data_IF_214407088603
#
_entry.id   IF_214407088603
#
_cell.length_a   1.000
_cell.length_b   1.000
_cell.length_c   1.000
_cell.angle_alpha   90.00
_cell.angle_beta   90.00
_cell.angle_gamma   90.00
#
_symmetry.space_group_name_H-M   'P 1'
#
loop_
_entity.id
_entity.type
_entity.pdbx_description
1 polymer ?
#
# COMPACT_ATOMS: atom_id res chain seq x y z
N UNK A 1 62.32 -23.62 5.80
CA UNK A 1 62.06 -22.03 6.02
C UNK A 1 60.49 -21.96 5.13
N UNK A 2 59.22 -22.42 5.97
CA UNK A 2 57.92 -22.74 5.52
C UNK A 2 57.36 -21.39 5.12
N UNK A 3 57.04 -21.92 3.57
CA UNK A 3 55.52 -20.83 3.45
C UNK A 3 54.17 -21.64 3.32
N UNK A 4 53.68 -21.27 3.93
CA UNK A 4 52.54 -21.72 4.35
C UNK A 4 51.33 -20.51 3.35
N UNK A 5 50.18 -21.21 2.90
CA UNK A 5 49.61 -20.04 2.21
C UNK A 5 48.35 -20.13 3.03
N UNK A 6 47.79 -18.64 3.74
CA UNK A 6 46.91 -18.62 4.51
C UNK A 6 45.53 -18.93 4.05
N UNK A 7 44.65 -19.35 4.28
CA UNK A 7 42.98 -19.47 3.89
C UNK A 7 42.62 -17.75 4.25
N UNK A 8 41.48 -17.86 2.91
CA UNK A 8 40.16 -16.82 3.09
C UNK A 8 39.16 -17.31 3.04
N UNK A 9 38.41 -17.75 3.78
CA UNK A 9 37.09 -18.50 3.84
C UNK A 9 36.11 -17.49 3.13
N UNK A 10 35.60 -18.02 1.88
CA UNK A 10 33.96 -17.06 1.08
C UNK A 10 33.43 -17.65 2.12
N UNK A 11 33.05 -17.05 2.56
CA UNK A 11 31.73 -16.90 3.76
C UNK A 11 30.54 -15.74 3.19
N UNK A 12 30.38 -16.34 1.68
CA UNK A 12 29.14 -15.23 0.84
C UNK A 12 28.20 -15.92 1.47
N UNK A 13 27.25 -14.97 1.97
CA UNK A 13 25.55 -14.95 2.78
C UNK A 13 24.77 -15.44 1.33
N UNK A 14 24.40 -16.84 1.33
CA UNK A 14 23.25 -16.87 0.54
C UNK A 14 22.13 -16.06 1.22
N UNK A 15 21.63 -15.06 0.62
CA UNK A 15 20.30 -14.45 0.45
C UNK A 15 19.44 -15.82 1.17
N UNK A 16 18.70 -15.99 2.02
CA UNK A 16 17.47 -17.17 1.83
C UNK A 16 16.37 -16.73 1.33
N UNK A 17 16.13 -16.87 0.02
CA UNK A 17 15.18 -16.76 -0.44
C UNK A 17 13.56 -17.66 0.33
N UNK A 18 12.95 -17.03 0.74
CA UNK A 18 11.46 -17.52 1.85
C UNK A 18 10.97 -17.97 0.64
N UNK A 19 10.83 -19.08 0.61
CA UNK A 19 9.30 -19.89 -0.49
C UNK A 19 8.08 -19.23 0.31
N UNK A 20 7.84 -18.61 -0.29
CA UNK A 20 6.35 -18.42 0.19
C UNK A 20 5.63 -19.29 -0.51
N UNK A 21 4.80 -19.70 0.05
CA UNK A 21 3.34 -20.64 -0.50
C UNK A 21 2.00 -20.03 0.16
N UNK A 22 1.48 -19.85 -0.99
CA UNK A 22 0.32 -19.46 -1.21
C UNK A 22 -1.19 -20.45 -1.09
N UNK A 23 -1.91 -20.97 0.19
CA UNK A 23 -3.12 -21.77 0.29
C UNK A 23 -3.83 -21.05 0.24
N UNK A 24 -4.72 -20.54 -1.18
CA UNK A 24 -5.83 -20.32 -1.52
C UNK A 24 -7.32 -20.97 -1.00
N UNK A 25 -8.07 -20.68 -0.25
CA UNK A 25 -9.29 -21.50 0.28
C UNK A 25 -10.34 -20.61 0.07
N UNK A 26 -10.63 -21.13 -0.63
CA UNK A 26 -12.61 -20.58 -1.13
C UNK A 26 -13.29 -21.47 -0.39
N UNK A 27 -13.99 -21.12 0.53
CA UNK A 27 -14.83 -21.69 1.44
C UNK A 27 -15.92 -21.56 0.38
N UNK A 28 -16.83 -22.61 0.58
CA UNK A 28 -18.25 -22.29 -0.07
C UNK A 28 -19.39 -23.46 0.61
N UNK A 29 -20.01 -22.70 1.26
CA UNK A 29 -21.60 -23.38 1.94
C UNK A 29 -22.63 -23.89 0.79
N UNK A 30 -23.35 -25.23 0.76
CA UNK A 30 -23.91 -25.97 0.13
C UNK A 30 -24.98 -26.12 1.43
N UNK A 31 -26.33 -25.99 1.13
CA UNK A 31 -27.33 -26.25 1.86
C UNK A 31 -28.62 -26.92 0.86
N UNK A 32 -28.58 -28.33 0.89
CA UNK A 32 -30.06 -28.69 -0.14
C UNK A 32 -31.04 -28.09 0.39
N UNK A 33 -32.14 -27.26 -0.07
CA UNK A 33 -33.39 -27.22 0.03
C UNK A 33 -34.54 -28.05 -0.07
N UNK A 34 -35.13 -28.85 1.05
CA UNK A 34 -36.46 -29.24 0.80
C UNK A 34 -37.54 -28.12 1.62
N UNK A 35 -38.56 -27.44 1.48
CA UNK A 35 -39.52 -26.54 1.75
C UNK A 35 -40.23 -27.03 2.77
N UNK A 36 -40.08 -26.49 3.82
CA UNK A 36 -40.95 -26.60 5.27
C UNK A 36 -40.05 -25.89 6.44
N UNK A 37 -40.79 -24.78 6.74
CA UNK A 37 -41.02 -24.34 8.67
C UNK A 37 -39.00 -23.46 9.04
N UNK A 38 -39.50 -22.60 9.75
CA UNK A 38 -38.14 -22.10 10.41
C UNK A 38 -37.54 -22.98 11.32
N UNK A 39 -36.28 -23.22 10.85
CA UNK A 39 -35.35 -23.76 11.00
C UNK A 39 -34.44 -23.72 12.62
N UNK A 40 -34.39 -24.63 13.83
CA UNK A 40 -33.30 -24.38 15.20
C UNK A 40 -32.13 -24.48 14.30
N UNK A 41 -31.28 -23.35 13.76
CA UNK A 41 -29.93 -23.35 13.09
C UNK A 41 -28.86 -24.41 14.39
N UNK A 42 -28.55 -25.68 14.22
CA UNK A 42 -27.68 -26.47 14.67
C UNK A 42 -26.58 -26.62 15.00
N UNK A 43 -25.80 -25.49 13.69
CA UNK A 43 -24.27 -25.88 13.01
C UNK A 43 -24.72 -24.88 12.46
N UNK A 44 -23.48 -24.06 11.75
CA UNK A 44 -23.04 -23.49 10.97
C UNK A 44 -23.31 -21.70 11.39
N UNK A 45 -22.50 -20.35 10.88
CA UNK A 45 -22.84 -18.93 10.94
C UNK A 45 -23.42 -19.16 9.78
N UNK A 46 -24.70 -17.76 9.67
CA UNK A 46 -25.38 -17.51 8.93
C UNK A 46 -24.24 -16.99 7.09
N UNK A 47 -25.28 -17.59 6.28
CA UNK A 47 -23.68 -16.76 5.34
C UNK A 47 -24.23 -15.05 5.25
N UNK A 48 -22.94 -14.37 4.88
CA UNK A 48 -22.72 -12.99 5.52
C UNK A 48 -22.69 -12.62 6.59
N UNK A 49 -22.90 -13.38 7.87
CA UNK A 49 -22.45 -13.59 9.25
C UNK A 49 -20.80 -12.37 9.31
N UNK A 50 -21.33 -11.38 9.91
CA UNK A 50 -20.12 -10.65 10.39
C UNK A 50 -19.28 -11.17 11.36
N UNK A 51 -19.53 -12.10 11.87
CA UNK A 51 -18.50 -12.83 13.17
C UNK A 51 -17.37 -14.09 12.47
N UNK A 52 -17.91 -14.37 11.03
CA UNK A 52 -17.33 -15.53 10.42
C UNK A 52 -15.86 -15.42 10.45
N UNK A 53 -15.41 -14.44 9.96
CA UNK A 53 -14.36 -14.19 10.07
C UNK A 53 -13.26 -13.61 11.43
N UNK A 54 -14.10 -13.66 12.35
CA UNK A 54 -13.05 -13.01 13.36
C UNK A 54 -13.32 -13.94 14.41
N UNK A 55 -13.81 -15.57 14.27
CA UNK A 55 -13.72 -16.88 15.02
C UNK A 55 -12.63 -17.59 14.08
N UNK A 56 -12.02 -17.36 12.66
CA UNK A 56 -11.05 -17.53 12.22
C UNK A 56 -9.89 -17.00 12.69
N UNK A 57 -10.23 -15.86 13.41
CA UNK A 57 -8.93 -14.61 13.61
C UNK A 57 -8.41 -15.57 15.16
N UNK A 58 -9.14 -15.61 15.72
CA UNK A 58 -9.57 -15.84 17.40
C UNK A 58 -8.73 -17.54 17.46
N UNK A 59 -8.95 -18.35 16.25
CA UNK A 59 -8.40 -19.81 16.26
C UNK A 59 -6.34 -19.50 15.79
N UNK A 60 -6.42 -18.51 14.87
CA UNK A 60 -5.12 -18.31 14.57
C UNK A 60 -4.06 -17.42 15.63
N UNK A 61 -4.58 -16.99 16.59
CA UNK A 61 -4.36 -16.23 17.76
C UNK A 61 -4.07 -16.82 18.72
N UNK A 62 -5.21 -18.06 19.55
CA UNK A 62 -4.66 -18.62 20.49
C UNK A 62 -3.80 -19.84 20.11
N UNK A 63 -3.43 -19.92 19.06
CA UNK A 63 -2.11 -20.64 18.99
C UNK A 63 -0.72 -19.89 18.76
N UNK A 64 -0.82 -18.89 19.04
CA UNK A 64 0.41 -18.10 18.89
C UNK A 64 1.08 -18.35 20.41
N UNK A 65 1.17 -19.25 21.63
CA UNK A 65 1.76 -20.14 22.09
C UNK A 65 2.78 -20.96 21.40
N UNK A 66 2.78 -21.04 20.10
CA UNK A 66 3.77 -21.49 19.64
C UNK A 66 4.38 -20.94 18.32
N UNK A 67 5.71 -20.36 18.29
CA UNK A 67 6.04 -19.29 17.47
C UNK A 67 6.38 -19.63 15.81
N UNK A 68 4.95 -19.40 15.08
CA UNK A 68 4.47 -19.74 13.76
C UNK A 68 4.14 -18.57 12.96
N UNK A 69 4.79 -17.45 12.45
CA UNK A 69 4.31 -16.24 12.02
C UNK A 69 4.30 -16.43 10.40
N UNK A 70 2.51 -16.78 10.94
CA UNK A 70 1.52 -17.04 9.81
C UNK A 70 1.16 -15.50 9.66
N UNK A 71 1.46 -14.82 8.19
CA UNK A 71 0.74 -13.42 7.26
C UNK A 71 -0.37 -14.27 6.55
N UNK A 72 -1.74 -13.55 6.92
CA UNK A 72 -2.78 -13.67 5.92
C UNK A 72 -3.86 -12.90 5.36
N UNK A 73 -4.13 -12.76 4.43
CA UNK A 73 -5.35 -12.03 4.13
C UNK A 73 -6.36 -12.65 3.93
N UNK A 74 -7.39 -11.81 4.49
CA UNK A 74 -8.47 -12.66 5.24
C UNK A 74 -9.91 -11.56 4.20
N UNK A 75 -10.09 -11.82 3.39
CA UNK A 75 -12.14 -11.36 2.78
C UNK A 75 -13.22 -12.24 3.17
N UNK A 76 -13.94 -12.51 3.58
CA UNK A 76 -15.25 -12.90 3.91
C UNK A 76 -14.60 -14.83 3.94
N UNK A 77 -15.31 -15.72 2.65
CA UNK A 77 -15.02 -16.89 2.30
C UNK A 77 -13.34 -17.24 2.03
N UNK A 78 -12.74 -15.92 1.17
CA UNK A 78 -11.82 -15.97 0.45
C UNK A 78 -10.79 -15.89 1.49
N UNK A 79 -10.02 -16.89 1.63
CA UNK A 79 -8.50 -16.35 2.44
C UNK A 79 -7.18 -16.75 2.02
N UNK A 80 -6.27 -16.06 1.88
CA UNK A 80 -4.98 -16.41 1.22
C UNK A 80 -4.38 -16.62 2.80
N UNK A 81 -3.14 -17.90 2.74
CA UNK A 81 -2.31 -18.06 3.79
C UNK A 81 -0.92 -17.59 3.10
N UNK A 82 -0.41 -17.17 4.35
CA UNK A 82 1.63 -17.08 3.52
C UNK A 82 2.19 -17.30 4.62
N UNK A 83 2.65 -18.65 4.60
CA UNK A 83 3.46 -19.69 5.02
C UNK A 83 5.07 -20.21 4.62
N UNK A 84 5.94 -20.32 5.26
CA UNK A 84 7.37 -20.59 4.78
C UNK A 84 6.96 -22.27 4.05
N UNK A 85 7.33 -22.32 2.94
CA UNK A 85 7.98 -23.94 2.71
C UNK A 85 8.39 -24.88 3.51
N UNK A 86 8.03 -25.29 4.93
CA UNK A 86 8.40 -26.09 5.44
C UNK A 86 6.98 -27.29 6.12
N UNK A 87 7.49 -28.31 6.06
CA UNK A 87 6.52 -29.32 6.54
C UNK A 87 5.44 -28.72 7.90
N UNK A 88 6.52 -28.67 8.49
CA UNK A 88 6.22 -28.41 10.30
C UNK A 88 5.14 -26.86 10.00
N UNK A 89 5.60 -25.95 9.27
CA UNK A 89 4.35 -24.98 9.59
C UNK A 89 2.72 -25.56 8.60
N UNK A 90 2.80 -26.19 7.86
CA UNK A 90 1.88 -26.76 6.86
C UNK A 90 0.89 -27.49 8.07
N UNK A 91 1.90 -28.51 8.51
CA UNK A 91 1.38 -29.26 9.51
C UNK A 91 0.44 -28.36 10.21
N UNK A 92 0.95 -27.60 11.40
CA UNK A 92 0.71 -26.55 11.53
C UNK A 92 -0.64 -25.67 11.44
N UNK A 93 -1.03 -25.34 9.92
CA UNK A 93 -1.65 -24.72 9.09
C UNK A 93 -3.42 -26.27 9.16
N UNK A 94 -2.70 -27.05 8.90
CA UNK A 94 -3.27 -28.31 9.00
C UNK A 94 -4.35 -28.53 10.02
N UNK A 95 -3.72 -28.15 11.17
CA UNK A 95 -3.98 -28.14 12.64
C UNK A 95 -4.57 -27.04 12.93
N UNK A 96 -4.91 -25.87 12.56
CA UNK A 96 -5.76 -24.92 12.47
C UNK A 96 -7.06 -24.54 11.89
N UNK A 97 -7.14 -25.54 10.71
CA UNK A 97 -7.82 -25.52 9.74
C UNK A 97 -8.49 -26.78 9.74
N UNK A 98 -8.31 -27.42 10.65
CA UNK A 98 -8.94 -28.49 11.55
C UNK A 98 -9.85 -27.84 13.34
N UNK A 99 -9.12 -27.58 13.65
CA UNK A 99 -9.74 -26.46 14.80
C UNK A 99 -10.40 -25.67 14.52
N UNK A 100 -10.45 -25.18 13.43
CA UNK A 100 -11.66 -23.72 12.91
C UNK A 100 -13.06 -24.83 12.01
N UNK A 101 -12.72 -25.66 11.44
CA UNK A 101 -14.03 -26.76 11.59
C UNK A 101 -14.68 -27.14 12.52
N UNK A 102 -14.24 -27.88 13.90
CA UNK A 102 -14.45 -28.36 14.83
C UNK A 102 -15.51 -27.09 15.72
N UNK A 103 -14.27 -25.93 15.76
CA UNK A 103 -15.22 -24.87 16.58
C UNK A 103 -16.72 -23.71 15.68
N UNK A 104 -15.80 -23.54 14.49
CA UNK A 104 -17.00 -23.02 13.72
C UNK A 104 -18.20 -24.10 13.07
N UNK A 105 -18.04 -24.93 12.86
CA UNK A 105 -19.09 -26.26 11.77
C UNK A 105 -19.11 -25.79 10.70
N UNK A 106 -18.12 -24.83 10.19
CA UNK A 106 -17.70 -24.90 8.78
C UNK A 106 -16.87 -26.15 8.18
N UNK A 107 -17.18 -26.17 6.84
CA UNK A 107 -16.57 -27.16 6.51
C UNK A 107 -14.97 -26.70 4.77
N UNK A 108 -14.03 -26.57 5.06
CA UNK A 108 -13.21 -25.84 4.05
C UNK A 108 -13.38 -27.02 3.11
N UNK A 109 -13.87 -26.08 1.72
CA UNK A 109 -13.39 -26.88 0.55
C UNK A 109 -12.08 -27.27 -0.10
N UNK A 110 -11.40 -28.20 0.74
CA UNK A 110 -10.31 -28.38 -0.14
C UNK A 110 -10.13 -28.73 -1.58
N UNK A 111 -11.28 -29.39 -1.94
CA UNK A 111 -11.17 -29.17 -3.67
C UNK A 111 -10.89 -28.21 -4.28
N UNK A 112 -11.62 -26.73 -3.83
CA UNK A 112 -11.18 -25.07 -4.05
C UNK A 112 -9.93 -24.88 -3.83
N UNK A 113 -9.61 -25.33 -2.55
CA UNK A 113 -8.13 -25.04 -2.41
C UNK A 113 -6.95 -25.18 -3.05
N UNK A 114 -6.19 -24.57 -3.08
CA UNK A 114 -4.93 -24.58 -3.81
C UNK A 114 -3.69 -24.27 -2.78
N UNK A 115 -2.67 -24.60 -3.10
CA UNK A 115 -0.82 -24.03 -2.81
C UNK A 115 -0.20 -24.06 -4.06
N UNK A 116 0.12 -22.24 -4.22
CA UNK A 116 1.01 -21.88 -4.83
C UNK A 116 2.39 -21.77 -4.25
N UNK A 117 3.36 -22.42 -5.46
CA UNK A 117 4.47 -22.15 -5.15
C UNK A 117 4.91 -20.79 -5.60
N UNK A 118 5.93 -19.71 -4.50
CA UNK A 118 6.47 -18.66 -5.12
C UNK A 118 8.15 -18.85 -4.82
N UNK A 119 8.42 -18.79 -5.94
CA UNK A 119 9.81 -18.92 -5.90
C UNK A 119 10.07 -20.54 -6.63
N UNK A 120 11.06 -20.78 -5.77
CA UNK A 120 11.70 -22.15 -5.96
C UNK A 120 11.54 -23.02 -4.51
N UNK A 121 10.55 -24.35 -5.05
CA UNK A 121 10.11 -24.89 -3.76
C UNK A 121 10.10 -25.99 -3.81
N UNK A 122 11.30 -27.09 -3.14
CA UNK A 122 11.26 -28.46 -3.49
C UNK A 122 10.29 -29.17 -2.94
N UNK A 123 9.59 -30.27 -3.55
CA UNK A 123 9.01 -31.27 -3.05
C UNK A 123 7.25 -30.77 -2.61
N UNK A 124 7.13 -29.45 -3.44
CA UNK A 124 5.54 -29.01 -3.51
C UNK A 124 4.65 -29.70 -3.68
N UNK A 125 4.70 -30.93 -3.91
CA UNK A 125 3.14 -32.06 -4.18
C UNK A 125 3.08 -32.79 -2.72
N UNK A 126 4.80 -32.61 -2.07
CA UNK A 126 4.30 -33.34 -0.70
C UNK A 126 3.67 -32.35 0.46
N UNK A 127 3.78 -31.04 -0.02
CA UNK A 127 3.34 -30.20 0.75
C UNK A 127 1.55 -29.85 0.76
N UNK A 128 1.61 -30.00 -0.67
CA UNK A 128 -0.35 -30.12 -1.27
C UNK A 128 -0.81 -31.16 -0.58
N UNK A 129 -0.35 -32.13 -0.64
CA UNK A 129 -0.46 -33.76 -0.01
C UNK A 129 -0.92 -33.49 1.58
N UNK A 130 0.14 -33.09 2.69
CA UNK A 130 -0.15 -32.72 4.01
C UNK A 130 -1.42 -31.67 3.91
N UNK A 131 -1.70 -30.67 3.49
CA UNK A 131 -2.55 -29.78 3.49
C UNK A 131 -3.88 -30.55 2.38
N UNK A 132 -3.79 -31.63 1.95
CA UNK A 132 -5.15 -32.43 1.18
C UNK A 132 -5.31 -31.47 0.13
N UNK A 133 -4.95 -30.41 -0.46
CA UNK A 133 -5.32 -29.13 -1.56
C UNK A 133 -4.74 -29.38 -2.65
N UNK A 134 -4.94 -28.75 -4.15
CA UNK A 134 -4.67 -29.41 -5.46
C UNK A 134 -3.11 -27.85 -5.24
N UNK A 135 -2.24 -28.33 -5.86
CA UNK A 135 -0.90 -27.45 -6.41
C UNK A 135 -1.36 -26.73 -7.24
N UNK A 136 -1.41 -25.55 -6.85
CA UNK A 136 -1.49 -24.35 -8.19
C UNK A 136 -0.73 -23.22 -8.51
N UNK A 137 -0.75 -22.95 -9.87
CA UNK A 137 0.28 -21.96 -10.40
C UNK A 137 0.26 -20.42 -10.40
N UNK A 138 1.15 -19.56 -10.29
CA UNK A 138 1.13 -17.82 -10.76
C UNK A 138 1.06 -18.53 -12.28
N UNK A 139 0.11 -16.98 -12.61
CA UNK A 139 -0.85 -16.16 -11.98
C UNK A 139 -2.18 -16.84 -11.83
N UNK A 140 -2.47 -16.50 -10.25
CA UNK A 140 -4.12 -16.79 -9.92
C UNK A 140 -4.96 -15.95 -9.68
N UNK A 141 -6.37 -15.73 -9.43
CA UNK A 141 -7.24 -15.24 -9.09
C UNK A 141 -7.61 -15.03 -7.76
N UNK A 142 -7.69 -13.86 -7.22
CA UNK A 142 -7.94 -13.55 -5.97
C UNK A 142 -9.12 -12.17 -6.15
N UNK A 143 -10.21 -12.52 -5.35
CA UNK A 143 -11.36 -11.11 -5.52
C UNK A 143 -11.05 -10.74 -6.64
N UNK A 144 -11.37 -11.68 -7.95
CA UNK A 144 -10.81 -10.73 -9.37
C UNK A 144 -9.87 -10.05 -9.49
N UNK A 145 -8.31 -10.19 -9.08
CA UNK A 145 -7.09 -9.77 -8.84
C UNK A 145 -6.89 -10.77 -9.74
N UNK A 146 -5.42 -10.90 -10.73
CA UNK A 146 -4.79 -11.56 -10.96
C UNK A 146 -3.36 -11.45 -9.89
N UNK A 147 -3.40 -12.06 -9.24
CA UNK A 147 -1.87 -12.55 -8.86
C UNK A 147 -0.94 -12.90 -9.35
N UNK A 148 0.21 -12.61 -9.06
CA UNK A 148 1.64 -12.98 -9.70
C UNK A 148 1.85 -13.03 -10.98
N UNK A 149 1.07 -11.96 -11.98
CA UNK A 149 1.46 -10.99 -12.95
C UNK A 149 2.16 -9.94 -13.06
N UNK A 150 3.52 -9.95 -14.06
CA UNK A 150 3.95 -8.51 -14.16
C UNK A 150 3.33 -7.34 -14.04
N UNK A 151 3.48 -6.40 -13.06
CA UNK A 151 2.82 -5.23 -12.96
C UNK A 151 1.81 -4.16 -14.38
N UNK A 152 3.26 -4.57 -15.79
CA UNK A 152 3.42 -3.81 -16.87
C UNK A 152 2.25 -4.91 -17.75
N UNK A 153 2.16 -6.69 -17.53
CA UNK A 153 1.64 -7.00 -18.47
C UNK A 153 0.33 -6.73 -19.45
N UNK A 154 -0.01 -6.37 -20.14
CA UNK A 154 -0.91 -6.19 -21.13
C UNK A 154 -2.41 -7.18 -20.59
N UNK A 155 -1.48 -8.41 -20.58
CA UNK A 155 -2.77 -9.88 -20.24
C UNK A 155 -3.57 -9.78 -19.49
N UNK A 156 -2.60 -8.75 -18.16
CA UNK A 156 -3.33 -9.00 -16.74
C UNK A 156 -4.62 -8.07 -16.79
N UNK A 157 -4.97 -7.45 -17.37
CA UNK A 157 -6.36 -6.54 -18.10
C UNK A 157 -7.29 -7.25 -18.51
N UNK A 158 -6.78 -8.23 -19.28
CA UNK A 158 -8.00 -9.42 -20.16
C UNK A 158 -8.80 -9.36 -19.64
N UNK A 159 -9.49 -10.16 -18.71
CA UNK A 159 -10.66 -10.31 -17.66
C UNK A 159 -11.47 -9.26 -17.23
N UNK A 160 -10.55 -7.85 -17.02
CA UNK A 160 -11.61 -6.73 -17.20
C UNK A 160 -11.95 -5.95 -18.24
N UNK A 161 -10.98 -6.03 -19.47
CA UNK A 161 -11.21 -6.27 -20.40
C UNK A 161 -12.91 -6.95 -21.32
N UNK A 162 -12.27 -8.53 -20.65
CA UNK A 162 -14.09 -9.47 -21.42
C UNK A 162 -14.73 -8.86 -20.29
N UNK A 163 -15.07 -8.49 -19.06
CA UNK A 163 -16.04 -8.34 -18.04
C UNK A 163 -16.72 -6.90 -18.43
N UNK A 164 -15.77 -6.00 -19.40
CA UNK A 164 -16.60 -4.89 -20.24
C UNK A 164 -17.13 -4.99 -21.39
N UNK A 165 -16.68 -5.72 -22.15
CA UNK A 165 -17.13 -6.48 -23.40
C UNK A 165 -18.50 -7.07 -23.38
N UNK A 166 -18.56 -8.13 -22.10
CA UNK A 166 -19.38 -8.69 -21.44
C UNK A 166 -20.70 -7.86 -21.15
N UNK A 167 -20.85 -6.59 -20.33
CA UNK A 167 -21.85 -5.90 -20.10
C UNK A 167 -22.44 -4.59 -21.31
N UNK A 168 -21.20 -4.23 -21.87
CA UNK A 168 -21.47 -3.47 -22.97
C UNK A 168 -21.98 -4.17 -24.36
N UNK A 169 -22.08 -5.73 -24.54
CA UNK A 169 -22.42 -6.39 -25.59
C UNK A 169 -24.37 -6.31 -25.21
N UNK A 170 -24.90 -6.12 -24.18
CA UNK A 170 -26.22 -5.25 -23.97
C UNK A 170 -26.57 -4.01 -24.97
N UNK A 171 -25.63 -3.04 -25.17
CA UNK A 171 -25.77 -1.38 -25.95
C UNK A 171 -26.09 -1.87 -27.83
N UNK A 172 -25.60 -2.80 -27.88
CA UNK A 172 -25.74 -3.10 -29.61
C UNK A 172 -27.19 -3.63 -29.45
N UNK A 173 -28.19 -3.67 -28.79
CA UNK A 173 -29.74 -3.65 -28.55
C UNK A 173 -30.39 -2.38 -29.59
N UNK A 174 -31.01 -2.67 -30.30
CA UNK A 174 -31.83 -1.96 -31.26
C UNK A 174 -32.48 -0.71 -30.70
N UNK A 175 -33.45 -1.43 -29.59
CA UNK A 175 -34.03 -0.38 -29.31
C UNK A 175 -33.79 1.05 -27.85
N UNK A 176 -32.48 1.07 -28.06
CA UNK A 176 -31.40 2.04 -26.49
C UNK A 176 -31.57 3.51 -27.15
N UNK A 177 -32.17 4.58 -26.76
CA UNK A 177 -31.78 5.45 -27.09
C UNK A 177 -30.69 6.20 -26.82
N UNK A 178 -30.03 7.14 -27.60
CA UNK A 178 -28.48 7.69 -27.80
C UNK A 178 -28.49 8.30 -25.94
N UNK A 179 -29.32 8.46 -25.42
CA UNK A 179 -28.79 8.75 -24.00
C UNK A 179 -28.59 7.45 -23.05
N UNK A 180 -29.32 6.11 -23.64
CA UNK A 180 -29.49 5.29 -22.92
C UNK A 180 -28.24 3.79 -23.22
N UNK A 181 -27.77 4.85 -23.80
CA UNK A 181 -26.33 4.05 -24.40
C UNK A 181 -25.37 4.80 -23.55
N UNK A 182 -25.27 5.63 -23.43
CA UNK A 182 -23.90 6.79 -23.01
C UNK A 182 -24.13 6.32 -21.11
N UNK A 183 -25.09 5.88 -20.86
CA UNK A 183 -25.43 5.94 -19.22
C UNK A 183 -24.63 4.70 -18.97
N UNK A 184 -25.02 3.33 -19.74
CA UNK A 184 -23.48 2.41 -19.01
C UNK A 184 -22.75 2.51 -19.33
N UNK A 185 -22.23 3.14 -20.38
CA UNK A 185 -20.98 3.63 -20.60
C UNK A 185 -20.11 4.16 -19.75
N UNK A 186 -20.65 4.85 -19.50
CA UNK A 186 -20.40 5.71 -18.82
C UNK A 186 -20.35 5.10 -16.79
N UNK A 187 -21.38 4.31 -16.79
CA UNK A 187 -21.10 3.34 -15.98
C UNK A 187 -20.41 2.28 -15.55
N UNK A 188 -20.26 2.03 -16.51
CA UNK A 188 -18.94 0.20 -17.16
C UNK A 188 -17.41 0.78 -17.33
N UNK A 189 -17.22 1.99 -17.70
CA UNK A 189 -15.92 1.97 -17.87
C UNK A 189 -14.92 2.89 -16.93
N UNK A 190 -16.47 3.81 -16.38
CA UNK A 190 -16.23 4.75 -14.70
C UNK A 190 -16.13 3.72 -13.78
N UNK A 191 -16.43 2.61 -13.52
CA UNK A 191 -16.36 2.00 -12.36
C UNK A 191 -15.33 0.40 -12.25
N UNK A 192 -15.33 -0.13 -13.85
CA UNK A 192 -15.13 -1.69 -13.64
C UNK A 192 -13.36 -1.20 -13.33
N UNK A 193 -12.70 -0.67 -14.05
CA UNK A 193 -11.32 -0.43 -14.04
C UNK A 193 -10.95 0.19 -12.56
N UNK A 194 -11.79 0.83 -12.16
CA UNK A 194 -10.86 1.62 -11.16
C UNK A 194 -10.37 0.64 -9.82
N UNK A 195 -10.84 -0.44 -9.61
CA UNK A 195 -10.40 -1.67 -8.81
C UNK A 195 -8.96 -1.69 -9.17
N UNK A 196 -8.63 -2.12 -10.06
CA UNK A 196 -7.26 -2.43 -10.87
C UNK A 196 -6.51 -1.23 -11.06
N UNK A 197 -6.95 0.17 -11.60
CA UNK A 197 -6.53 1.32 -11.79
C UNK A 197 -5.58 1.38 -10.20
N UNK A 198 -6.62 1.39 -9.26
CA UNK A 198 -6.24 1.95 -8.50
C UNK A 198 -4.92 0.88 -7.33
N UNK A 199 -4.55 -0.29 -8.47
CA UNK A 199 -3.72 -0.74 -7.87
C UNK A 199 -2.15 -1.30 -8.88
N UNK A 200 -2.84 -1.51 -10.14
CA UNK A 200 -1.66 -1.23 -11.37
C UNK A 200 -1.72 -0.19 -12.73
N UNK A 201 -0.55 0.14 -12.85
CA UNK A 201 -0.23 1.51 -14.39
C UNK A 201 -1.12 0.56 -14.83
N UNK A 202 -2.42 1.10 -15.85
CA UNK A 202 -3.25 0.70 -17.27
C UNK A 202 -1.98 0.70 -18.27
N UNK A 203 -2.13 0.21 -19.38
CA UNK A 203 -1.51 0.65 -20.58
C UNK A 203 -1.92 1.17 -20.95
N UNK A 204 -0.88 2.22 -21.91
CA UNK A 204 -1.85 3.14 -22.55
C UNK A 204 -2.86 3.05 -23.82
N UNK A 205 -2.31 2.25 -24.15
CA UNK A 205 -3.05 1.48 -25.81
C UNK A 205 -5.05 1.25 -25.60
N UNK A 206 -5.17 2.27 -25.56
CA UNK A 206 -6.43 2.95 -26.20
C UNK A 206 -7.10 4.18 -25.24
N UNK A 207 -7.48 4.97 -25.72
CA UNK A 207 -8.22 6.17 -25.64
C UNK A 207 -9.68 6.34 -26.12
N UNK A 208 -10.89 5.75 -25.61
CA UNK A 208 -12.26 5.59 -25.65
C UNK A 208 -13.04 6.87 -25.11
N UNK A 209 -12.39 8.23 -24.75
CA UNK A 209 -12.82 9.34 -24.84
C UNK A 209 -13.75 9.79 -23.70
N UNK A 210 -13.85 8.92 -22.49
CA UNK A 210 -14.64 8.73 -21.77
C UNK A 210 -14.05 9.06 -20.70
N UNK A 211 -13.78 10.40 -20.07
CA UNK A 211 -12.66 10.70 -18.82
C UNK A 211 -11.43 9.99 -19.53
N UNK A 212 -10.24 11.12 -19.24
CA UNK A 212 -8.92 10.68 -19.41
C UNK A 212 -8.45 9.72 -18.97
N UNK A 213 -8.67 8.10 -18.68
CA UNK A 213 -7.95 7.04 -18.15
C UNK A 213 -6.90 7.50 -17.30
N UNK A 214 -5.99 8.35 -18.29
CA UNK A 214 -4.56 7.94 -18.08
C UNK A 214 -4.34 9.10 -16.53
N UNK A 215 -5.11 10.41 -16.55
CA UNK A 215 -5.51 11.23 -15.17
C UNK A 215 -6.25 10.20 -14.24
N UNK A 216 -7.28 9.82 -14.34
CA UNK A 216 -7.48 8.82 -13.26
C UNK A 216 -6.74 7.88 -12.85
N UNK A 217 -6.12 7.18 -13.93
CA UNK A 217 -4.71 6.16 -13.01
C UNK A 217 -3.82 6.78 -12.18
N UNK A 218 -3.45 8.12 -13.19
CA UNK A 218 -2.64 9.01 -12.43
C UNK A 218 -3.23 9.16 -11.05
N UNK A 219 -4.12 10.03 -10.25
CA UNK A 219 -4.79 10.08 -9.52
C UNK A 219 -5.70 9.06 -8.87
N UNK A 220 -5.42 8.11 -9.23
CA UNK A 220 -5.59 6.98 -8.26
C UNK A 220 -3.70 6.19 -7.68
N UNK A 221 -2.82 6.17 -8.26
CA UNK A 221 -1.60 6.30 -7.91
C UNK A 221 -1.23 7.03 -6.90
N UNK A 222 -1.63 8.48 -7.32
CA UNK A 222 -1.05 9.81 -6.13
C UNK A 222 -1.92 9.44 -5.26
N UNK A 223 -2.67 8.86 -4.93
CA UNK A 223 -3.55 8.68 -3.48
C UNK A 223 -3.32 7.55 -2.60
N UNK A 224 -2.16 6.73 -2.98
CA UNK A 224 -1.48 5.76 -2.05
C UNK A 224 -0.06 7.02 -1.75
N UNK A 225 1.04 7.22 -2.79
CA UNK A 225 1.41 8.89 -2.04
C UNK A 225 0.81 9.24 -1.11
N UNK A 226 -0.20 10.08 -1.01
CA UNK A 226 -0.57 10.59 0.02
C UNK A 226 -0.71 9.94 0.98
N UNK A 227 -1.87 8.77 1.13
CA UNK A 227 -1.91 8.04 2.45
C UNK A 227 -0.33 7.47 2.72
N UNK A 228 0.66 7.48 1.98
CA UNK A 228 1.86 7.44 2.81
C UNK A 228 2.63 7.96 3.74
N UNK A 229 2.12 9.40 2.74
CA UNK A 229 2.42 10.48 3.87
C UNK A 229 1.69 10.88 4.85
N UNK A 230 0.36 10.59 5.19
CA UNK A 230 -0.98 11.09 5.99
C UNK A 230 -1.06 10.00 7.04
N UNK A 231 -0.99 8.52 6.33
CA UNK A 231 -1.20 7.60 7.21
C UNK A 231 0.24 7.20 8.11
N UNK A 232 -0.17 7.54 9.76
CA UNK A 232 0.62 7.95 10.71
C UNK A 232 1.29 5.86 11.23
N UNK A 233 0.53 5.32 10.89
CA UNK A 233 1.11 3.56 11.75
C UNK A 233 0.28 2.50 10.99
N UNK A 234 0.61 2.40 9.58
CA UNK A 234 -0.36 1.73 8.72
C UNK A 234 0.57 0.59 8.66
N UNK A 235 0.06 -0.70 8.52
CA UNK A 235 1.40 -1.99 8.64
C UNK A 235 1.92 -1.92 7.39
N UNK A 236 1.11 -1.59 6.17
CA UNK A 236 1.72 -1.79 4.87
C UNK A 236 3.07 -0.36 5.15
N UNK A 237 2.85 0.81 5.12
CA UNK A 237 3.87 1.33 5.70
C UNK A 237 5.49 1.05 6.18
N UNK A 238 5.39 0.47 7.05
CA UNK A 238 6.71 -0.06 7.71
C UNK A 238 7.24 -1.24 6.94
N UNK A 239 6.42 -2.50 6.69
CA UNK A 239 6.84 -3.03 5.36
C UNK A 239 7.93 -2.20 3.90
N UNK A 240 7.12 -1.15 3.62
CA UNK A 240 7.77 -0.31 2.48
C UNK A 240 9.00 0.43 3.03
N UNK A 241 8.92 0.78 4.02
CA UNK A 241 10.25 2.17 4.96
C UNK A 241 11.24 0.85 5.29
N UNK A 242 10.74 -0.79 5.48
CA UNK A 242 12.15 -1.25 5.74
C UNK A 242 12.40 -2.15 4.34
N UNK A 243 11.63 -2.26 3.50
CA UNK A 243 11.89 -2.50 1.88
C UNK A 243 12.95 -1.52 1.23
N UNK A 244 12.62 -0.46 1.54
CA UNK A 244 13.10 1.12 0.29
C UNK A 244 13.86 1.60 1.40
N UNK A 245 13.66 1.90 2.42
CA UNK A 245 14.48 2.67 3.42
C UNK A 245 13.13 3.96 3.05
N UNK A 246 13.57 5.15 4.27
CA UNK A 246 13.07 6.50 3.85
C UNK A 246 14.05 7.77 3.48
N UNK A 247 13.58 8.40 2.94
CA UNK A 247 14.14 10.14 2.43
C UNK A 247 13.41 11.23 2.83
N UNK A 248 13.56 12.37 2.56
CA UNK A 248 12.69 13.52 2.90
C UNK A 248 12.43 13.35 4.50
N UNK A 249 13.34 13.23 5.49
CA UNK A 249 12.78 12.90 6.67
C UNK A 249 12.06 11.90 7.13
N UNK A 250 11.45 11.06 6.50
CA UNK A 250 10.66 9.88 6.76
C UNK A 250 8.96 10.33 5.52
N UNK A 251 8.86 11.07 4.99
CA UNK A 251 8.08 11.35 3.91
C UNK A 251 7.84 10.64 2.55
N UNK A 252 9.19 10.42 2.51
CA UNK A 252 9.22 9.54 0.78
C UNK A 252 10.02 7.99 1.44
N UNK A 253 9.95 7.05 0.56
CA UNK A 253 10.48 5.78 0.36
C UNK A 253 11.81 6.03 -0.73
N UNK A 254 12.83 5.82 -0.31
CA UNK A 254 13.86 6.22 -1.29
C UNK A 254 13.56 5.47 -2.39
N UNK A 255 13.99 6.21 -3.72
CA UNK A 255 13.88 5.50 -4.97
C UNK A 255 14.45 4.31 -5.18
N UNK A 256 13.87 3.35 -5.66
CA UNK A 256 13.63 1.92 -6.10
C UNK A 256 14.74 1.53 -6.88
N UNK A 257 16.28 1.66 -6.87
CA UNK A 257 17.54 1.72 -7.84
C UNK A 257 17.98 0.26 -7.85
N UNK A 258 17.19 -0.86 -7.60
CA UNK A 258 17.24 -2.69 -7.71
C UNK A 258 17.20 -2.37 -9.31
N UNK A 259 17.79 -3.70 -10.01
CA UNK A 259 17.86 -4.40 -11.15
C UNK A 259 16.65 -5.52 -11.44
N UNK A 260 16.17 -5.57 -9.87
CA UNK A 260 15.38 -6.93 -9.56
C UNK A 260 14.10 -6.39 -9.21
N UNK A 261 12.78 -6.76 -10.11
CA UNK A 261 11.11 -6.33 -9.99
C UNK A 261 10.94 -5.37 -10.18
N UNK A 262 9.69 -5.33 -10.92
CA UNK A 262 9.22 -4.04 -11.31
C UNK A 262 7.72 -4.34 -10.31
N UNK A 263 8.26 -3.69 -8.94
CA UNK A 263 7.60 -3.99 -8.18
C UNK A 263 6.58 -2.59 -8.23
N UNK A 264 5.08 -3.01 -7.77
CA UNK A 264 3.96 -1.95 -7.55
C UNK A 264 4.47 -0.50 -7.29
N UNK A 265 5.40 -0.52 -5.92
CA UNK A 265 5.73 0.41 -5.36
C UNK A 265 5.97 1.39 -6.34
N UNK A 266 6.98 0.86 -7.22
CA UNK A 266 7.68 1.41 -7.90
C UNK A 266 7.53 2.15 -9.08
N UNK A 267 6.24 1.86 -9.76
CA UNK A 267 5.33 2.30 -10.77
C UNK A 267 4.47 3.37 -10.10
N UNK A 268 4.16 3.24 -8.53
CA UNK A 268 3.53 4.14 -8.06
C UNK A 268 4.42 5.68 -7.81
N UNK A 269 5.83 5.31 -7.46
CA UNK A 269 6.76 6.40 -7.36
C UNK A 269 7.12 7.47 -8.65
N UNK A 270 6.90 6.56 -9.49
CA UNK A 270 7.21 7.31 -10.92
C UNK A 270 6.09 8.56 -10.87
N UNK A 271 5.02 8.08 -10.69
CA UNK A 271 3.63 9.13 -10.55
C UNK A 271 3.65 9.70 -9.45
N UNK A 272 4.85 10.26 -8.22
CA UNK A 272 4.68 10.62 -7.02
C UNK A 272 4.53 12.19 -7.15
N UNK A 273 5.52 12.45 -8.02
CA UNK A 273 5.93 14.06 -8.50
C UNK A 273 4.96 15.21 -8.20
N UNK A 274 3.83 14.89 -9.20
CA UNK A 274 2.44 15.67 -9.57
C UNK A 274 1.77 15.49 -8.50
N UNK A 275 2.07 14.49 -7.58
CA UNK A 275 1.11 15.00 -6.40
C UNK A 275 1.71 15.29 -4.63
N UNK A 276 3.28 15.15 -4.96
CA UNK A 276 4.03 16.16 -4.18
C UNK A 276 4.26 17.64 -4.78
N UNK A 277 3.89 17.97 -5.47
CA UNK A 277 4.15 19.64 -6.10
C UNK A 277 2.71 20.07 -5.67
N UNK A 278 1.52 19.02 -4.91
CA UNK A 278 0.31 19.66 -4.55
C UNK A 278 0.11 19.42 -2.87
N UNK A 279 0.77 18.84 -2.33
CA UNK A 279 1.38 18.97 -0.79
C UNK A 279 1.69 20.09 -0.65
N UNK A 280 1.34 20.31 0.84
CA UNK A 280 2.05 21.61 1.80
C UNK A 280 1.57 20.96 3.14
N UNK A 281 2.94 21.08 4.09
CA UNK A 281 2.87 20.85 5.19
C UNK A 281 2.25 21.51 6.44
N UNK A 282 1.52 21.01 7.30
CA UNK A 282 1.26 21.56 8.32
C UNK A 282 2.33 20.78 9.79
N UNK A 283 2.61 22.49 9.85
CA UNK A 283 3.71 22.04 11.45
C UNK A 283 2.97 21.38 12.64
N UNK A 284 3.58 20.64 13.08
CA UNK A 284 3.31 20.24 14.27
C UNK A 284 4.60 19.99 15.27
N UNK A 285 5.38 19.14 15.61
CA UNK A 285 6.38 19.35 16.15
C UNK A 285 7.85 19.71 15.61
N UNK A 286 7.55 19.67 14.57
CA UNK A 286 8.64 20.26 13.25
C UNK A 286 9.65 19.35 12.92
N UNK A 287 9.81 18.21 13.44
CA UNK A 287 10.79 17.00 13.07
C UNK A 287 10.68 16.46 11.83
N UNK A 288 9.93 16.18 10.91
CA UNK A 288 10.09 16.03 9.60
C UNK A 288 10.31 17.00 8.55
N UNK A 289 9.76 18.33 8.94
CA UNK A 289 9.27 19.32 8.19
C UNK A 289 10.89 20.21 7.93
N UNK A 290 11.34 20.34 6.82
CA UNK A 290 12.73 21.60 6.37
C UNK A 290 12.15 22.43 6.65
N UNK A 291 12.89 23.63 7.39
CA UNK A 291 12.62 24.99 7.48
C UNK A 291 12.76 25.85 6.12
N UNK A 292 13.49 25.52 5.12
CA UNK A 292 13.52 26.56 3.87
C UNK A 292 13.07 25.93 2.64
N UNK A 293 13.11 24.62 2.51
CA UNK A 293 12.63 23.81 1.19
C UNK A 293 11.40 23.32 1.38
N UNK A 294 10.59 23.21 2.47
CA UNK A 294 9.56 22.40 2.52
C UNK A 294 8.16 23.45 2.14
N UNK A 295 7.26 23.32 1.77
CA UNK A 295 6.24 24.91 1.47
C UNK A 295 4.92 24.33 2.98
N UNK A 296 5.41 24.60 4.13
CA UNK A 296 4.47 25.18 5.15
C UNK A 296 4.24 26.48 5.60
N UNK A 297 4.97 27.49 5.06
CA UNK A 297 4.67 28.78 5.52
C UNK A 297 4.16 29.62 4.39
N UNK A 298 2.99 29.26 4.32
CA UNK A 298 2.09 30.55 3.00
C UNK A 298 2.22 29.19 1.55
N UNK A 299 2.33 29.44 0.20
CA UNK A 299 1.74 28.86 -0.77
C UNK A 299 3.12 28.14 -1.58
N UNK A 300 4.37 28.33 -1.62
CA UNK A 300 5.78 28.35 -1.71
C UNK A 300 6.76 28.64 -0.40
N UNK A 301 8.04 27.48 -0.98
CA UNK A 301 9.29 27.81 0.26
C UNK A 301 9.74 28.64 0.60
N UNK A 302 10.31 28.50 1.42
CA UNK A 302 11.16 30.00 2.46
C UNK A 302 11.93 30.53 1.53
N UNK A 303 12.66 29.19 0.79
CA UNK A 303 13.94 29.15 0.01
C UNK A 303 13.78 29.98 -1.38
N UNK A 304 12.73 30.24 -1.61
CA UNK A 304 11.94 30.47 -2.96
C UNK A 304 11.36 31.86 -2.92
N UNK A 305 10.61 32.20 -1.79
CA UNK A 305 10.69 33.84 -1.07
C UNK A 305 11.41 34.01 -0.83
N UNK A 306 12.48 34.03 0.03
CA UNK A 306 13.45 34.57 0.21
C UNK A 306 14.73 34.14 0.03
N UNK A 307 15.41 33.80 -1.78
CA UNK A 307 15.98 33.47 -1.93
C UNK A 307 17.71 33.94 -1.16
N UNK A 308 17.51 34.99 -1.13
CA UNK A 308 18.83 35.97 -0.56
C UNK A 308 19.52 35.74 0.80
N UNK A 309 18.52 35.70 1.74
CA UNK A 309 18.70 34.91 3.37
C UNK A 309 18.90 33.51 2.77
N UNK A 310 18.50 32.68 2.06
CA UNK A 310 18.67 31.00 2.15
C UNK A 310 19.99 31.13 1.89
N UNK A 311 20.67 31.59 0.85
CA UNK A 311 22.01 31.67 0.80
C UNK A 311 22.79 32.36 1.94
N UNK A 312 22.11 33.16 2.78
CA UNK A 312 22.80 33.61 3.88
C UNK A 312 23.16 32.46 5.60
N UNK A 313 22.17 31.54 5.34
CA UNK A 313 21.63 30.59 6.21
C UNK A 313 22.87 29.45 6.19
N UNK A 314 22.65 29.69 7.74
CA UNK A 314 23.88 29.05 7.93
C UNK A 314 23.58 27.23 7.90
N UNK A 315 22.29 27.02 8.15
CA UNK A 315 21.82 25.57 7.81
C UNK A 315 20.81 25.84 6.90
N UNK A 316 21.02 25.13 5.80
CA UNK A 316 19.90 25.22 4.62
C UNK A 316 19.18 24.32 4.94
N UNK A 317 19.30 23.17 5.21
CA UNK A 317 19.10 21.84 5.41
C UNK A 317 18.19 21.14 7.08
N UNK A 318 18.31 22.87 7.46
CA UNK A 318 17.73 22.44 9.03
C UNK A 318 16.06 22.48 9.28
N UNK A 319 15.89 21.38 10.10
CA UNK A 319 14.51 21.20 10.41
C UNK A 319 14.02 22.42 11.25
N UNK A 320 12.27 22.71 11.08
CA UNK A 320 11.97 23.48 11.89
C UNK A 320 12.08 23.13 13.51
N UNK A 321 12.28 21.91 14.08
CA UNK A 321 12.44 21.73 15.62
C UNK A 321 13.81 22.08 15.90
N UNK A 322 14.74 22.15 14.94
CA UNK A 322 15.77 22.95 15.16
C UNK A 322 16.12 24.32 15.29
N UNK A 323 15.76 24.99 14.45
CA UNK A 323 15.62 26.69 14.49
C UNK A 323 14.21 27.22 15.87
N UNK A 324 14.01 26.23 16.53
CA UNK A 324 12.55 26.81 17.30
C UNK A 324 13.40 26.74 18.89
N UNK A 325 13.41 27.45 19.57
CA UNK A 325 13.56 27.44 20.74
C UNK A 325 12.11 27.55 21.78
N UNK A 326 11.82 26.61 22.15
CA UNK A 326 10.66 26.84 23.12
C UNK A 326 10.63 26.81 24.44
N UNK A 327 11.67 27.07 24.86
CA UNK A 327 12.19 27.85 26.14
C UNK A 327 11.98 29.27 26.76
N UNK A 328 11.67 30.37 25.47
CA UNK A 328 11.95 31.85 25.40
C UNK A 328 10.15 32.01 25.76
N UNK A 329 9.49 32.41 25.99
CA UNK A 329 8.26 32.69 26.48
C UNK A 329 7.50 32.01 25.55
N UNK A 330 6.63 32.31 24.51
CA UNK A 330 5.42 31.65 23.61
C UNK A 330 6.31 31.28 22.40
N UNK A 331 7.89 30.93 22.24
CA UNK A 331 8.92 30.19 21.78
C UNK A 331 9.48 31.39 21.10
N UNK A 332 10.44 30.83 20.47
CA UNK A 332 11.10 31.97 19.64
C UNK A 332 11.96 31.48 18.24
N UNK A 333 12.03 31.62 16.92
CA UNK A 333 12.37 31.18 15.98
C UNK A 333 14.39 31.76 16.28
N UNK A 334 15.41 30.48 16.61
CA UNK A 334 16.72 30.88 16.77
C UNK A 334 17.50 30.70 14.89
N UNK A 335 17.29 31.42 14.45
CA UNK A 335 17.97 32.13 12.45
C UNK A 335 19.10 32.24 12.86
N UNK A 336 20.25 31.20 12.47
CA UNK A 336 21.69 31.60 12.31
C UNK A 336 21.98 31.75 10.80
N UNK A 337 22.51 32.32 10.70
CA UNK A 337 23.36 32.94 9.36
C UNK A 337 24.74 33.43 9.44
N UNK A 338 25.53 33.32 8.34
CA UNK A 338 26.91 32.98 8.06
C UNK A 338 27.58 34.23 8.08
N UNK A 339 26.67 35.57 8.30
CA UNK A 339 27.34 36.72 8.90
C UNK A 339 26.25 37.74 9.08
N UNK A 340 26.63 38.85 9.43
CA UNK A 340 25.66 39.77 10.03
C UNK A 340 25.22 40.68 8.72
N UNK A 341 24.01 41.24 8.89
CA UNK A 341 23.25 42.10 7.73
C UNK A 341 23.37 43.12 7.09
N UNK A 342 23.75 43.55 6.18
CA UNK A 342 23.56 45.14 5.70
C UNK A 342 22.16 45.65 5.86
N UNK A 343 21.90 46.83 5.63
CA UNK A 343 21.28 47.77 6.04
C UNK A 343 19.79 47.30 5.18
N UNK A 344 20.00 47.28 3.86
CA UNK A 344 19.33 46.58 2.72
C UNK A 344 18.67 45.09 3.04
N UNK A 345 19.17 44.39 3.79
CA UNK A 345 19.24 42.82 3.70
C UNK A 345 17.62 42.66 5.28
N UNK A 346 18.31 43.86 6.24
CA UNK A 346 17.38 44.11 7.77
C UNK A 346 15.57 43.90 7.15
N UNK A 347 15.49 44.96 6.18
CA UNK A 347 14.08 44.66 5.71
C UNK A 347 13.16 43.47 5.65
N UNK A 348 14.25 42.45 4.55
CA UNK A 348 13.65 40.93 4.34
C UNK A 348 13.85 40.30 5.14
N UNK A 349 14.73 40.30 6.28
CA UNK A 349 14.39 39.96 7.77
C UNK A 349 13.19 39.99 8.57
N UNK A 350 12.86 40.92 8.24
CA UNK A 350 11.55 41.54 8.78
C UNK A 350 10.47 40.81 8.13
N UNK A 351 10.04 41.28 6.56
CA UNK A 351 8.87 40.82 6.06
C UNK A 351 9.10 38.57 6.25
N UNK A 352 10.46 38.26 6.72
CA UNK A 352 10.76 36.94 7.13
C UNK A 352 9.83 36.67 8.38
N UNK A 353 10.08 37.43 9.49
CA UNK A 353 9.73 37.22 10.80
C UNK A 353 8.12 37.76 11.10
N UNK A 354 7.64 38.50 10.13
CA UNK A 354 6.38 38.95 9.64
C UNK A 354 5.85 37.65 9.14
N UNK A 355 6.12 36.90 8.42
CA UNK A 355 5.73 35.61 7.65
C UNK A 355 5.91 34.84 8.35
N UNK A 356 6.48 34.47 9.57
CA UNK A 356 6.57 33.54 10.38
C UNK A 356 5.74 33.60 12.08
N UNK A 357 5.07 34.90 11.99
CA UNK A 357 4.45 35.34 12.83
C UNK A 357 2.89 34.49 12.95
N UNK A 358 2.84 33.68 14.13
CA UNK A 358 1.91 33.26 14.74
C UNK A 358 1.64 31.51 14.22
N UNK A 359 2.76 31.31 14.01
CA UNK A 359 3.71 29.75 13.84
C UNK A 359 3.63 29.50 14.92
N UNK A 360 2.55 28.33 15.44
CA UNK A 360 3.06 27.95 17.09
C UNK A 360 3.12 26.04 16.76
N UNK A 361 4.61 25.66 17.22
CA UNK A 361 4.70 24.42 17.68
C UNK A 361 4.23 23.64 18.19
N UNK A 362 3.28 22.81 17.89
CA UNK A 362 2.63 22.11 18.81
C UNK A 362 3.03 20.38 18.96
N UNK A 363 3.01 19.58 20.31
CA UNK A 363 3.15 18.84 20.70
C UNK A 363 2.49 17.20 19.39
N UNK A 364 1.31 17.73 19.06
CA UNK A 364 1.13 17.20 17.69
C UNK A 364 2.14 16.26 16.22
N UNK A 365 2.37 15.33 15.74
CA UNK A 365 3.06 14.66 14.79
C UNK A 365 2.64 16.23 13.13
N UNK A 366 3.39 16.05 12.89
CA UNK A 366 4.10 16.92 11.66
C UNK A 366 2.75 16.43 10.57
N UNK A 367 2.43 16.94 9.98
CA UNK A 367 0.59 16.01 8.92
C UNK A 367 0.90 16.85 7.36
N UNK A 368 0.37 16.53 6.47
CA UNK A 368 0.66 17.08 5.38
C UNK A 368 -1.26 17.51 4.48
N UNK A 369 -1.35 18.47 3.93
CA UNK A 369 -2.49 18.90 3.41
C UNK A 369 -2.64 19.20 2.22
N UNK A 370 -3.64 19.34 1.33
CA UNK A 370 -4.13 19.04 -0.15
C UNK A 370 -3.78 20.70 -0.56
N UNK A 371 -3.01 21.16 -1.39
CA UNK A 371 -3.22 22.66 -1.73
C UNK A 371 -4.21 22.78 -3.05
N UNK A 372 -4.27 21.96 -4.24
CA UNK A 372 -5.02 21.72 -4.77
C UNK A 372 -6.73 21.69 -4.70
N UNK A 373 -7.48 22.52 -4.30
CA UNK A 373 -8.63 22.28 -3.40
C UNK A 373 -8.95 23.04 -2.12
N UNK A 374 -10.56 23.68 -2.56
CA UNK A 374 -10.83 24.45 -1.40
C UNK A 374 -11.03 23.62 -0.17
N UNK A 375 -10.93 22.75 0.20
CA UNK A 375 -11.17 21.90 1.62
C UNK A 375 -9.81 21.63 2.24
N UNK A 376 -8.66 21.12 1.63
CA UNK A 376 -7.50 21.16 2.29
C UNK A 376 -7.21 19.50 2.21
N UNK A 377 -8.42 19.08 1.78
CA UNK A 377 -8.33 17.33 1.43
C UNK A 377 -8.08 17.08 0.18
N UNK A 378 -7.58 15.64 0.10
CA UNK A 378 -7.35 15.17 -0.97
C UNK A 378 -8.28 14.48 -1.76
#
# INVERSE_FOLDING_TARGET
MNHIPLHRSKGGARGRQLGELLPCAHLGSYGRSEIAGFFPSSKGLRQGDPLSPYLFVMGMERNRGRAVHIAHLLFADDTIVFCEAKKEYLTNLSWILFWFEAASGLKINLAKSEVIPVGEVQRIEELAVELGCRVGKLPSIYLGLLLGVPNKAAYGWDGIEEKMRRRLALWKSQYISKGGRITPIKSTMGSMPVYQMSLFHMPINGGLGIRKLTIMNKVLLGKWTWRFASDKEALWKHVLETKYGQEDHGWRTKKAVGACGVGVWKEILKEAGWCWDKMGFKVGKGNKISFWTDVWCGDSALSQRFPHLYTLAANRIAKIEDLWDQNVGEGSWNLHFIRDFNDWEVGLVGELLQALRGVRISWEDDSVFWRGGGSGQF
#
